data_IF_394984112899
#
_entry.id   IF_394984112899
#
_cell.length_a   1.000
_cell.length_b   1.000
_cell.length_c   1.000
_cell.angle_alpha   90.00
_cell.angle_beta   90.00
_cell.angle_gamma   90.00
#
_symmetry.space_group_name_H-M   'P 1'
#
loop_
_entity.id
_entity.type
_entity.pdbx_description
1 polymer ?
#
# COMPACT_ATOMS: atom_id res chain seq x y z
N UNK A 1 21.49 9.94 -12.79
CA UNK A 1 20.75 9.00 -12.04
C UNK A 1 19.35 8.74 -11.34
N UNK A 2 18.37 8.35 -12.16
CA UNK A 2 17.14 8.15 -11.54
C UNK A 2 17.07 7.68 -10.41
N UNK A 3 16.74 8.05 -9.40
CA UNK A 3 16.00 7.35 -8.01
C UNK A 3 14.62 6.92 -8.38
N UNK A 4 14.34 6.24 -9.57
CA UNK A 4 12.79 5.86 -9.81
C UNK A 4 13.20 4.33 -9.98
N UNK A 5 12.18 3.92 -9.25
CA UNK A 5 11.53 2.59 -9.71
C UNK A 5 11.38 2.13 -11.06
N UNK A 6 12.04 1.30 -11.69
CA UNK A 6 11.29 1.13 -13.32
C UNK A 6 10.32 0.03 -12.96
N UNK A 7 9.49 0.99 -14.11
CA UNK A 7 8.31 -0.53 -14.18
C UNK A 7 9.32 -1.97 -14.66
N UNK A 8 8.60 -3.05 -13.90
CA UNK A 8 9.19 -4.74 -14.23
C UNK A 8 10.29 -5.05 -13.29
N UNK A 9 10.67 -3.52 -12.54
CA UNK A 9 11.76 -4.28 -11.62
C UNK A 9 11.15 -4.72 -10.60
N UNK A 10 11.67 -6.06 -9.62
CA UNK A 10 11.19 -6.65 -8.61
C UNK A 10 10.88 -5.53 -7.78
N UNK A 11 9.69 -5.65 -6.85
CA UNK A 11 9.58 -4.74 -5.53
C UNK A 11 10.71 -4.89 -4.73
N UNK A 12 10.91 -3.54 -4.04
CA UNK A 12 11.92 -3.22 -3.05
C UNK A 12 11.55 -3.97 -1.50
N UNK A 13 12.27 -5.13 -1.07
CA UNK A 13 12.04 -5.43 0.65
C UNK A 13 11.54 -3.94 1.89
N UNK A 14 10.88 -4.54 2.53
CA UNK A 14 10.42 -3.73 3.37
C UNK A 14 9.84 -4.10 4.53
N UNK A 15 10.02 -3.49 5.44
CA UNK A 15 9.15 -3.70 7.10
C UNK A 15 8.29 -2.92 7.56
N UNK A 16 7.36 -2.94 7.34
CA UNK A 16 6.19 -1.66 7.82
C UNK A 16 5.74 -2.04 9.32
N UNK A 17 5.74 -1.14 10.30
CA UNK A 17 4.55 -1.43 11.29
C UNK A 17 2.99 -0.79 10.94
N UNK A 18 2.27 -1.56 11.62
CA UNK A 18 1.11 -1.46 10.90
C UNK A 18 0.48 -1.53 12.62
N UNK A 19 -0.48 -0.95 12.19
CA UNK A 19 -2.13 0.09 13.76
C UNK A 19 -2.86 -1.37 14.62
N UNK A 20 -2.05 -2.43 14.20
CA UNK A 20 -2.69 -3.82 14.64
C UNK A 20 -1.47 -3.68 15.67
N UNK A 21 -0.44 -3.27 15.41
CA UNK A 21 1.02 -3.52 16.32
C UNK A 21 2.08 -4.76 15.97
N UNK A 22 1.66 -5.05 14.91
CA UNK A 22 2.48 -6.00 14.30
C UNK A 22 3.67 -5.33 12.87
N UNK A 23 4.23 -6.24 12.51
CA UNK A 23 5.02 -5.59 11.43
C UNK A 23 5.17 -6.67 10.53
N UNK A 24 4.33 -5.76 9.06
CA UNK A 24 4.70 -6.53 7.81
C UNK A 24 5.76 -6.37 6.89
N UNK A 25 6.04 -7.36 6.31
CA UNK A 25 7.23 -7.41 5.18
C UNK A 25 6.68 -8.20 3.74
N UNK A 26 7.39 -7.69 2.86
CA UNK A 26 6.54 -8.06 1.43
C UNK A 26 6.37 -9.71 1.00
N UNK A 27 7.18 -10.37 1.97
CA UNK A 27 7.07 -11.26 1.83
C UNK A 27 5.39 -12.16 2.60
N UNK A 28 4.64 -11.14 3.62
CA UNK A 28 3.76 -11.56 3.87
C UNK A 28 2.48 -11.70 3.42
N UNK A 29 2.81 -11.13 2.41
CA UNK A 29 1.62 -11.42 1.26
C UNK A 29 1.55 -11.52 -0.16
N UNK A 30 0.49 -12.84 -0.45
CA UNK A 30 0.14 -13.69 -1.21
C UNK A 30 -0.73 -13.47 -2.32
N UNK A 31 -1.55 -11.83 -2.63
CA UNK A 31 -2.30 -11.49 -3.43
C UNK A 31 -1.85 -11.27 -4.66
N UNK A 32 -2.34 -11.39 -5.71
CA UNK A 32 -2.08 -11.09 -7.19
C UNK A 32 -1.17 -10.03 -7.03
N UNK A 33 -1.85 -9.03 -6.77
CA UNK A 33 -1.64 -7.18 -6.92
C UNK A 33 -1.05 -6.82 -5.58
N UNK A 34 -0.12 -5.77 -5.05
CA UNK A 34 -0.22 -5.17 -3.94
C UNK A 34 0.36 -4.13 -4.06
N UNK A 35 -0.74 -2.95 -3.69
CA UNK A 35 -0.55 -2.08 -3.89
C UNK A 35 -0.12 -1.14 -2.93
N UNK A 36 1.37 -0.49 -2.88
CA UNK A 36 2.22 0.05 -1.59
C UNK A 36 1.38 1.41 -2.34
N UNK A 37 0.47 2.47 -1.24
CA UNK A 37 0.14 3.87 -1.01
C UNK A 37 0.61 4.49 0.33
N UNK A 38 1.79 5.39 -0.42
CA UNK A 38 2.51 6.24 -0.26
C UNK A 38 1.63 7.79 0.31
N UNK A 39 0.87 7.90 1.78
CA UNK A 39 0.37 9.06 2.29
C UNK A 39 0.41 9.82 3.24
N UNK A 40 0.09 10.56 3.52
CA UNK A 40 -0.10 11.71 4.98
C UNK A 40 -1.73 11.98 5.46
N UNK A 41 -1.16 11.66 6.93
CA UNK A 41 -2.54 11.92 7.64
C UNK A 41 -3.19 13.24 8.14
N UNK A 42 -2.29 14.23 7.64
CA UNK A 42 -2.50 15.74 8.39
C UNK A 42 -2.69 16.66 6.93
N UNK A 43 -2.47 16.22 5.78
CA UNK A 43 -2.51 16.93 4.86
C UNK A 43 -4.24 17.19 4.33
N UNK A 44 -4.63 18.35 4.10
CA UNK A 44 -6.02 18.66 3.83
C UNK A 44 -6.71 17.70 2.69
N UNK A 45 -5.79 17.89 1.46
CA UNK A 45 -6.47 16.61 0.37
C UNK A 45 -6.50 15.21 0.40
N UNK A 46 -5.37 14.94 1.34
CA UNK A 46 -5.27 13.36 1.94
C UNK A 46 -6.80 12.73 2.60
N UNK A 47 -7.38 13.75 3.40
CA UNK A 47 -8.21 13.48 4.93
C UNK A 47 -9.37 13.69 3.72
N UNK A 48 -9.37 14.75 2.78
CA UNK A 48 -10.85 14.49 1.68
C UNK A 48 -10.48 13.51 0.87
N UNK A 49 -9.24 12.44 0.78
CA UNK A 49 -9.55 11.53 -0.01
C UNK A 49 -9.70 10.60 0.58
N UNK A 50 -9.48 10.23 1.71
CA UNK A 50 -9.36 8.77 2.93
C UNK A 50 -10.09 7.99 2.76
N UNK A 51 -11.82 8.53 3.06
CA UNK A 51 -12.66 7.43 2.99
C UNK A 51 -12.90 6.77 1.36
N UNK A 52 -12.42 7.73 -0.14
CA UNK A 52 -12.34 7.21 -1.38
C UNK A 52 -11.51 5.95 -0.98
N UNK A 53 -10.16 6.39 -0.76
CA UNK A 53 -9.35 5.14 -0.17
C UNK A 53 -9.53 4.10 0.06
N UNK A 54 -9.90 4.21 1.36
CA UNK A 54 -10.61 3.02 2.16
C UNK A 54 -11.35 2.07 1.43
N UNK A 55 -12.57 2.63 0.85
CA UNK A 55 -13.91 2.20 -0.07
C UNK A 55 -13.07 1.82 -1.54
N UNK A 56 -12.04 1.80 -1.45
CA UNK A 56 -10.94 0.98 -2.75
C UNK A 56 -10.52 -0.29 -2.65
N UNK A 57 -10.02 0.37 -1.21
CA UNK A 57 -9.12 -1.16 -0.60
C UNK A 57 -10.62 -2.13 -0.51
N UNK A 58 -11.16 -1.76 0.27
CA UNK A 58 -11.98 -2.59 0.46
C UNK A 58 -12.84 -3.31 -0.76
N UNK A 59 -13.28 -2.59 -1.89
CA UNK A 59 -13.47 -3.47 -3.14
C UNK A 59 -12.97 -3.86 -3.52
N UNK A 60 -11.23 -4.33 -3.64
CA UNK A 60 -10.69 -4.27 -4.27
C UNK A 60 -10.14 -5.98 -3.29
N UNK A 61 -10.19 -6.10 -1.88
CA UNK A 61 -9.70 -7.16 -1.04
C UNK A 61 -9.90 -8.33 -1.45
N UNK A 62 -11.43 -8.38 -2.30
CA UNK A 62 -11.73 -9.88 -2.51
C UNK A 62 -11.75 -10.34 -4.19
N UNK A 63 -10.46 -9.35 -4.58
CA UNK A 63 -10.34 -9.52 -6.06
C UNK A 63 -8.93 -10.22 -6.14
N UNK A 64 -8.34 -10.26 -4.99
CA UNK A 64 -6.10 -10.42 -5.32
C UNK A 64 -5.94 -9.25 -5.16
N UNK A 65 -6.40 -8.29 -4.25
CA UNK A 65 -5.20 -7.29 -4.61
C UNK A 65 -5.35 -6.67 -3.13
N UNK A 66 -4.34 -6.51 -2.19
CA UNK A 66 -3.84 -6.06 -1.41
C UNK A 66 -3.15 -4.55 -1.49
N UNK A 67 -4.04 -3.40 -0.14
CA UNK A 67 -3.13 -1.85 0.04
C UNK A 67 -2.15 -2.59 1.16
N UNK A 68 -1.42 -1.60 0.99
CA UNK A 68 -0.41 -1.16 2.28
C UNK A 68 -0.41 0.05 2.29
#
# INVERSE_FOLDING_TARGET
MAFTLEIGAPAPGFKLPATDGRTYELSDFREEFLVVFFTCNHCPYVIGSDEMTRRTAEKFVGKGVRFV
#
